data_IF_283938806223
#
_entry.id   IF_283938806223
#
_cell.length_a   1.000
_cell.length_b   1.000
_cell.length_c   1.000
_cell.angle_alpha   90.00
_cell.angle_beta   90.00
_cell.angle_gamma   90.00
#
_symmetry.space_group_name_H-M   'P 1'
#
loop_
_entity.id
_entity.type
_entity.pdbx_description
1 polymer ?
#
# COMPACT_ATOMS: atom_id res chain seq x y z
N UNK A 1 -18.98 -11.22 -19.04
CA UNK A 1 -19.52 -10.51 -18.17
C UNK A 1 -17.86 -10.12 -17.43
N UNK A 2 -17.62 -8.60 -16.98
CA UNK A 2 -16.70 -8.14 -16.36
C UNK A 2 -16.69 -8.89 -15.18
N UNK A 3 -15.50 -9.70 -14.33
CA UNK A 3 -15.44 -9.97 -13.22
C UNK A 3 -15.25 -8.80 -12.61
N UNK A 4 -15.75 -8.02 -11.34
CA UNK A 4 -15.37 -7.08 -10.69
C UNK A 4 -14.56 -7.51 -9.36
N UNK A 5 -13.40 -6.74 -8.85
CA UNK A 5 -12.84 -6.74 -7.54
C UNK A 5 -12.76 -5.60 -6.74
N UNK A 6 -12.89 -5.20 -5.67
CA UNK A 6 -12.83 -4.77 -4.42
C UNK A 6 -11.72 -4.19 -4.85
N UNK A 7 -11.30 -2.77 -3.99
CA UNK A 7 -10.14 -2.21 -3.98
C UNK A 7 -10.68 -1.64 -2.33
N UNK A 8 -9.66 -1.64 -1.64
CA UNK A 8 -9.37 -0.99 -0.01
C UNK A 8 -8.55 -0.49 0.03
N UNK A 9 -8.36 0.45 1.26
CA UNK A 9 -7.09 0.53 2.21
C UNK A 9 -7.22 -0.11 3.16
N UNK A 10 -5.72 -0.87 3.29
CA UNK A 10 -6.21 -1.43 5.00
C UNK A 10 -5.17 -0.79 5.69
N UNK A 11 -4.95 -0.80 7.38
CA UNK A 11 -4.54 -0.23 8.17
C UNK A 11 -4.34 -1.50 8.86
N UNK A 12 -2.58 -1.36 9.17
CA UNK A 12 -2.52 -2.63 10.25
C UNK A 12 -1.87 -2.15 11.42
N UNK A 13 -2.21 -2.90 12.96
CA UNK A 13 -1.24 -2.94 14.09
C UNK A 13 0.06 -3.55 14.11
N UNK A 14 1.14 -2.93 13.28
CA UNK A 14 2.05 -3.94 13.73
C UNK A 14 3.03 -3.77 14.85
N UNK A 15 2.13 -2.70 15.70
CA UNK A 15 3.05 -2.37 17.12
C UNK A 15 4.30 -1.10 16.93
N UNK A 16 4.21 -1.07 15.37
CA UNK A 16 5.15 0.42 14.85
C UNK A 16 5.02 1.70 15.74
N UNK A 17 5.61 2.73 15.38
CA UNK A 17 5.32 3.92 16.19
C UNK A 17 4.41 4.67 15.20
N UNK A 18 4.54 4.44 13.84
CA UNK A 18 3.60 4.77 12.68
C UNK A 18 2.73 3.50 11.98
N UNK A 19 1.27 3.39 12.11
CA UNK A 19 0.57 2.63 11.55
C UNK A 19 0.54 2.73 10.00
N UNK A 20 1.17 1.77 9.41
CA UNK A 20 1.07 1.01 8.28
C UNK A 20 0.02 0.97 7.14
N UNK A 21 -0.39 1.91 6.08
CA UNK A 21 -1.28 1.57 5.36
C UNK A 21 -0.93 1.04 3.89
N UNK A 22 -1.77 0.36 3.61
CA UNK A 22 -1.70 -0.45 2.04
C UNK A 22 -2.57 -0.55 1.55
N UNK A 23 -2.81 -0.85 -0.13
CA UNK A 23 -3.63 -1.05 -0.95
C UNK A 23 -3.95 -2.54 -1.02
N UNK A 24 -5.13 -3.20 -0.82
CA UNK A 24 -5.94 -4.19 -0.42
C UNK A 24 -7.23 -4.71 -2.17
N UNK A 25 -6.43 -5.79 -3.38
CA UNK A 25 -6.91 -5.90 -3.75
C UNK A 25 -8.08 -7.53 -3.28
N UNK A 26 -9.00 -7.51 -3.25
CA UNK A 26 -9.87 -8.25 -2.86
C UNK A 26 -10.36 -9.29 -4.04
N UNK A 27 -9.47 -10.03 -4.98
CA UNK A 27 -9.56 -11.02 -5.67
C UNK A 27 -10.66 -12.42 -5.35
N UNK A 28 -11.16 -12.70 -5.85
CA UNK A 28 -12.15 -14.42 -5.81
C UNK A 28 -11.32 -15.16 -5.23
N UNK A 29 -10.32 -15.60 -5.75
CA UNK A 29 -9.34 -16.67 -4.91
C UNK A 29 -8.40 -16.10 -4.17
N UNK A 30 -8.01 -16.81 -3.19
CA UNK A 30 -6.75 -16.65 -2.34
C UNK A 30 -5.70 -16.30 -2.91
N UNK A 31 -5.46 -17.01 -4.41
CA UNK A 31 -4.11 -16.36 -5.12
C UNK A 31 -4.11 -14.74 -5.46
N UNK A 32 -5.57 -14.65 -5.95
CA UNK A 32 -5.84 -12.92 -6.10
C UNK A 32 -5.99 -11.82 -5.64
N UNK A 33 -5.92 -12.08 -4.12
CA UNK A 33 -6.31 -11.36 -3.01
C UNK A 33 -4.77 -11.15 -2.73
N UNK A 34 -4.32 -9.70 -3.24
CA UNK A 34 -2.96 -8.82 -3.03
C UNK A 34 -2.81 -7.68 -2.66
N UNK A 35 -1.88 -7.40 -2.41
CA UNK A 35 -1.57 -6.66 -0.93
C UNK A 35 -0.24 -5.26 -1.32
N UNK A 36 -0.21 -4.69 -1.68
CA UNK A 36 0.27 -3.67 -2.43
C UNK A 36 0.55 -2.36 -1.00
N UNK A 37 2.03 -2.85 -0.69
CA UNK A 37 2.22 -1.62 0.14
C UNK A 37 3.99 -0.90 0.08
N UNK A 38 4.07 -0.35 1.03
CA UNK A 38 5.74 0.21 0.72
C UNK A 38 6.54 0.08 2.00
N UNK A 39 7.29 -0.72 2.36
CA UNK A 39 8.35 -1.11 3.30
C UNK A 39 9.66 -0.07 3.28
N UNK A 40 9.24 0.96 4.35
CA UNK A 40 10.25 1.70 4.65
C UNK A 40 11.50 0.71 5.74
N UNK A 41 12.93 1.00 4.51
CA UNK A 41 13.99 0.73 5.78
C UNK A 41 14.68 1.89 5.47
N UNK A 42 15.40 2.21 6.78
CA UNK A 42 16.34 3.65 7.41
C UNK A 42 17.07 4.57 5.88
N UNK A 43 17.12 3.78 5.01
CA UNK A 43 18.10 4.43 3.59
C UNK A 43 17.39 4.07 2.25
N UNK A 44 16.17 2.98 2.44
CA UNK A 44 15.91 2.65 1.30
C UNK A 44 14.23 2.42 1.18
N UNK A 45 13.24 2.83 0.25
CA UNK A 45 12.02 2.51 0.36
C UNK A 45 11.77 1.14 -0.98
N UNK A 46 11.33 0.05 -0.24
CA UNK A 46 11.00 -1.23 -1.14
C UNK A 46 9.36 -1.16 -1.39
N UNK A 47 8.88 -1.15 -2.40
CA UNK A 47 7.62 -1.39 -3.18
C UNK A 47 7.22 -2.78 -3.02
N UNK A 48 6.74 -3.62 -2.44
CA UNK A 48 6.43 -5.24 -2.13
C UNK A 48 4.84 -4.94 -2.52
N UNK A 49 4.71 -6.56 -2.60
CA UNK A 49 3.34 -6.93 -3.84
C UNK A 49 3.73 -8.43 -2.94
N UNK A 50 2.47 -9.12 -2.38
CA UNK A 50 2.16 -9.87 -1.34
C UNK A 50 0.78 -10.66 -1.65
N UNK A 51 0.58 -11.93 -2.14
CA UNK A 51 -0.48 -12.60 -2.19
C UNK A 51 -0.78 -12.84 -0.57
N UNK A 52 -1.93 -12.41 -0.12
CA UNK A 52 -2.24 -12.20 1.10
C UNK A 52 -3.54 -12.16 1.54
N UNK A 53 -4.20 -12.83 2.41
CA UNK A 53 -5.87 -12.49 2.56
C UNK A 53 -5.71 -11.73 3.75
N UNK A 54 -6.35 -10.19 3.94
CA UNK A 54 -6.47 -9.38 4.81
C UNK A 54 -7.56 -9.78 5.64
N UNK A 55 -8.36 -10.99 5.68
CA UNK A 55 -9.99 -10.49 6.13
C UNK A 55 -8.95 -12.05 7.45
N UNK A 56 -8.01 -12.71 6.92
CA UNK A 56 -7.59 -13.94 7.81
C UNK A 56 -6.21 -13.14 8.74
N UNK A 57 -6.02 -11.61 8.70
CA UNK A 57 -4.99 -11.30 9.77
C UNK A 57 -5.57 -10.60 11.04
N UNK A 58 -4.94 -11.03 11.89
CA UNK A 58 -5.33 -10.66 13.33
C UNK A 58 -4.99 -9.07 13.86
N UNK A 59 -4.19 -8.29 12.65
CA UNK A 59 -3.51 -7.30 12.87
C UNK A 59 -4.20 -6.34 12.14
N UNK A 60 -5.47 -6.48 11.62
CA UNK A 60 -5.78 -5.87 10.80
C UNK A 60 -6.93 -4.46 12.04
N UNK A 61 -6.20 -3.47 11.68
CA UNK A 61 -7.44 -2.25 12.35
C UNK A 61 -8.93 -2.10 11.70
N UNK A 62 -8.12 -1.52 10.05
CA UNK A 62 -9.51 -0.93 9.41
C UNK A 62 -9.00 -1.30 8.02
N UNK A 63 -10.46 -1.67 7.52
CA UNK A 63 -10.35 -1.93 6.15
C UNK A 63 -11.59 -0.96 5.18
N UNK A 64 -11.12 -0.37 4.60
CA UNK A 64 -11.81 0.72 4.25
C UNK A 64 -12.01 0.81 2.68
N UNK A 65 -13.22 0.57 2.09
CA UNK A 65 -13.65 0.00 0.48
C UNK A 65 -13.21 1.65 -0.07
N UNK A 66 -12.59 1.51 -1.46
CA UNK A 66 -12.51 2.48 -2.10
C UNK A 66 -13.81 2.45 -3.36
N UNK A 67 -13.24 1.42 -3.67
CA UNK A 67 -13.86 1.00 -4.92
C UNK A 67 -13.93 -0.36 -5.65
N UNK A 68 -15.07 -0.58 -6.60
CA UNK A 68 -15.18 -1.93 -7.30
C UNK A 68 -14.10 -1.69 -8.71
N UNK A 69 -13.27 -2.85 -9.36
CA UNK A 69 -12.83 -2.42 -10.79
C UNK A 69 -12.99 -3.86 -11.11
N UNK A 70 -13.14 -3.32 -12.97
CA UNK A 70 -12.65 -4.44 -13.33
C UNK A 70 -11.53 -5.02 -13.43
N UNK A 71 -11.64 -6.85 -13.56
CA UNK A 71 -10.05 -7.42 -13.31
C UNK A 71 -8.81 -6.99 -14.17
N UNK A 72 -9.22 -6.38 -15.52
CA UNK A 72 -8.80 -6.25 -16.63
C UNK A 72 -7.61 -4.79 -16.17
N UNK A 73 -8.09 -4.23 -15.11
CA UNK A 73 -7.45 -3.27 -14.35
C UNK A 73 -6.51 -3.17 -13.37
N UNK A 74 -6.24 -4.51 -13.23
CA UNK A 74 -5.17 -4.96 -11.80
C UNK A 74 -3.92 -4.50 -12.17
N UNK A 75 -3.83 -5.09 -13.52
CA UNK A 75 -2.36 -4.66 -14.25
C UNK A 75 -1.89 -3.23 -14.07
N UNK A 76 -2.85 -2.42 -14.32
CA UNK A 76 -2.81 -0.90 -14.41
C UNK A 76 -2.37 -0.59 -12.94
N UNK A 77 -3.51 -1.10 -11.72
CA UNK A 77 -3.58 -0.24 -10.59
C UNK A 77 -2.04 -0.93 -10.15
N UNK A 78 -1.75 -1.98 -9.92
CA UNK A 78 0.03 -2.10 -9.58
C UNK A 78 0.97 -1.42 -9.90
N UNK A 79 0.80 -0.73 -11.12
CA UNK A 79 1.69 -0.48 -11.71
C UNK A 79 1.51 1.24 -12.06
N UNK A 80 0.48 1.58 -11.44
CA UNK A 80 0.38 3.20 -10.95
C UNK A 80 0.60 2.90 -9.27
N UNK A 81 0.19 1.97 -8.69
CA UNK A 81 1.34 1.99 -7.30
C UNK A 81 2.47 1.83 -7.17
N UNK A 82 2.75 1.59 -8.07
CA UNK A 82 4.15 1.40 -8.43
C UNK A 82 5.11 2.65 -8.47
N UNK A 83 4.05 3.33 -9.34
CA UNK A 83 4.71 4.73 -9.58
C UNK A 83 4.82 5.67 -8.86
N UNK A 84 3.19 5.74 -8.29
CA UNK A 84 3.18 6.84 -6.97
C UNK A 84 3.23 6.14 -5.63
N UNK A 85 4.00 5.32 -5.21
CA UNK A 85 4.24 5.05 -4.46
C UNK A 85 5.81 5.65 -4.49
N UNK A 86 6.26 5.62 -5.55
CA UNK A 86 8.05 5.72 -6.16
C UNK A 86 7.63 7.27 -6.00
N UNK A 87 6.85 8.08 -6.16
CA UNK A 87 6.57 9.75 -6.14
C UNK A 87 6.38 10.34 -4.95
N UNK A 88 5.33 9.71 -3.82
CA UNK A 88 5.72 10.20 -2.76
C UNK A 88 6.60 10.13 -2.09
N UNK A 89 8.01 9.18 -2.65
CA UNK A 89 8.77 8.98 -1.54
C UNK A 89 9.61 10.41 -2.12
N UNK A 90 9.80 10.62 -3.50
CA UNK A 90 10.82 12.29 -3.42
C UNK A 90 10.08 13.17 -2.65
N UNK A 91 8.40 13.41 -2.71
CA UNK A 91 8.27 14.04 -1.80
C UNK A 91 8.51 14.20 -0.53
N UNK A 92 8.04 12.73 0.18
CA UNK A 92 8.99 12.44 1.76
C UNK A 92 9.99 12.30 1.69
N UNK A 93 11.06 12.49 0.93
CA UNK A 93 12.57 12.36 0.66
C UNK A 93 12.56 13.81 1.06
N UNK A 94 12.06 14.93 0.14
CA UNK A 94 12.26 16.72 0.42
C UNK A 94 11.82 16.60 1.72
N UNK A 95 10.66 16.36 2.08
CA UNK A 95 10.43 16.95 3.36
C UNK A 95 11.33 16.60 4.80
N UNK A 96 11.57 15.01 4.61
CA UNK A 96 12.77 14.84 5.73
C UNK A 96 14.35 15.59 5.33
N UNK A 97 14.31 15.88 3.84
CA UNK A 97 15.96 16.83 4.18
C UNK A 97 15.44 18.30 4.17
N UNK A 98 14.45 18.93 4.18
CA UNK A 98 14.32 19.93 4.88
C UNK A 98 13.74 19.90 5.94
N UNK A 99 13.40 18.91 6.62
CA UNK A 99 13.40 18.80 8.65
C UNK A 99 14.75 18.83 9.32
N UNK A 100 15.67 17.95 8.30
CA UNK A 100 17.12 17.97 8.66
C UNK A 100 17.70 19.28 8.88
N UNK A 101 18.11 20.03 7.70
CA UNK A 101 18.31 21.38 7.52
C UNK A 101 18.08 22.13 8.50
N UNK A 102 16.78 22.05 9.11
CA UNK A 102 16.38 23.07 9.86
C UNK A 102 16.35 23.02 12.02
N UNK A 103 17.26 21.20 11.66
CA UNK A 103 18.06 20.83 13.27
C UNK A 103 19.40 20.98 13.19
N UNK A 104 19.98 21.35 11.93
CA UNK A 104 21.45 21.96 12.17
C UNK A 104 22.02 23.50 12.09
N UNK A 105 20.83 24.34 12.92
CA UNK A 105 21.29 25.94 12.99
C UNK A 105 20.83 26.27 14.44
#
# INVERSE_FOLDING_TARGET
>A
MSLTVGLYVIIFDDGGVYKHWSLFIDGPTDAEKIILHVMSSSTRYCFDMRNSNTHKSATLLEMIHLCNMDTSKISMIKNVAKKWLSIMNIWAITVRTMSLTFWMT
#
